data_IF_466718510150
#
_entry.id   IF_466718510150
#
_cell.length_a   1.000
_cell.length_b   1.000
_cell.length_c   1.000
_cell.angle_alpha   90.00
_cell.angle_beta   90.00
_cell.angle_gamma   90.00
#
_symmetry.space_group_name_H-M   'P 1'
#
loop_
_entity.id
_entity.type
_entity.pdbx_description
1 polymer ?
#
# COMPACT_ATOMS: atom_id res chain seq x y z
N UNK A 1 -15.48 -5.59 11.85
CA UNK A 1 -15.55 -4.63 10.69
C UNK A 1 -16.93 -4.34 10.16
N UNK A 2 -17.70 -3.08 9.77
CA UNK A 2 -18.66 -2.46 9.67
C UNK A 2 -19.34 -3.12 7.75
N UNK A 3 -20.04 -3.74 7.41
CA UNK A 3 -20.06 -3.99 6.21
C UNK A 3 -21.67 -3.33 5.31
N UNK A 4 -21.53 -2.75 4.95
CA UNK A 4 -22.42 -1.64 4.20
C UNK A 4 -23.06 -2.51 2.78
N UNK A 5 -23.97 -2.58 2.62
CA UNK A 5 -25.15 -2.98 1.33
C UNK A 5 -25.00 -1.66 0.43
N UNK A 6 -24.70 -1.46 -1.02
CA UNK A 6 -24.32 -0.46 -1.63
C UNK A 6 -23.19 0.70 -1.83
N UNK A 7 -23.45 1.38 -2.61
CA UNK A 7 -22.21 2.43 -2.59
C UNK A 7 -21.87 3.68 -1.86
N UNK A 8 -22.85 3.92 -0.79
CA UNK A 8 -22.92 4.77 0.14
C UNK A 8 -22.50 4.71 1.39
N UNK A 9 -21.53 5.03 2.14
CA UNK A 9 -20.65 4.69 3.07
C UNK A 9 -21.70 6.01 4.23
N UNK A 10 -22.23 5.18 5.36
CA UNK A 10 -22.42 6.63 6.37
C UNK A 10 -21.39 6.60 6.96
N UNK A 11 -21.05 8.25 7.55
CA UNK A 11 -19.69 8.56 8.18
C UNK A 11 -20.27 8.00 10.24
N UNK A 12 -21.37 8.02 9.91
CA UNK A 12 -21.28 7.20 11.50
C UNK A 12 -22.28 6.34 11.68
N UNK A 13 -22.23 5.27 12.69
CA UNK A 13 -23.13 4.13 12.42
C UNK A 13 -23.63 3.99 14.03
N UNK A 14 -24.81 4.09 14.57
CA UNK A 14 -24.92 3.17 15.90
C UNK A 14 -25.31 1.94 15.75
N UNK A 15 -24.65 1.34 17.05
CA UNK A 15 -24.81 -0.25 16.91
C UNK A 15 -24.85 -0.23 19.30
N UNK A 16 -25.95 -0.78 19.24
CA UNK A 16 -26.85 -0.10 20.41
C UNK A 16 -26.17 1.16 20.82
N UNK A 17 -25.75 1.72 22.38
CA UNK A 17 -25.33 2.58 22.80
C UNK A 17 -24.44 3.75 22.40
N UNK A 18 -23.15 2.76 21.43
CA UNK A 18 -22.26 3.25 21.09
C UNK A 18 -22.33 3.79 19.33
N UNK A 19 -21.95 5.09 19.41
CA UNK A 19 -21.54 5.75 17.72
C UNK A 19 -20.25 5.16 17.48
N UNK A 20 -19.91 4.51 16.52
CA UNK A 20 -18.64 4.35 15.50
C UNK A 20 -18.57 5.33 14.50
N UNK A 21 -17.25 5.90 14.35
CA UNK A 21 -17.01 6.75 13.33
C UNK A 21 -16.48 5.80 12.08
N UNK A 22 -17.48 5.72 11.04
CA UNK A 22 -16.84 4.39 9.81
C UNK A 22 -16.01 5.45 8.67
N UNK A 23 -14.78 4.97 8.39
CA UNK A 23 -14.45 4.90 7.37
C UNK A 23 -14.10 3.62 6.53
N UNK A 24 -13.84 4.60 5.22
CA UNK A 24 -13.31 3.59 4.33
C UNK A 24 -12.26 2.39 4.39
N UNK A 25 -12.42 1.45 4.54
CA UNK A 25 -11.48 0.31 4.54
C UNK A 25 -10.53 0.32 3.72
N UNK A 26 -8.96 0.99 3.92
CA UNK A 26 -8.13 0.84 3.11
C UNK A 26 -7.35 -0.26 3.12
N UNK A 27 -7.77 -1.29 2.10
CA UNK A 27 -6.58 -2.53 1.99
C UNK A 27 -5.31 -2.19 1.63
N UNK A 28 -4.68 -2.76 2.87
CA UNK A 28 -2.63 -2.72 2.79
C UNK A 28 -2.37 -3.83 1.28
N UNK A 29 -2.00 -3.20 0.23
CA UNK A 29 -1.33 -4.82 -0.73
C UNK A 29 -0.02 -4.86 -0.14
N UNK A 30 0.06 -5.62 0.14
CA UNK A 30 2.04 -6.38 0.46
C UNK A 30 2.80 -5.73 -0.79
N UNK A 31 3.87 -5.63 -0.40
CA UNK A 31 5.20 -4.92 -1.00
C UNK A 31 6.45 -5.72 -0.87
N UNK A 32 6.62 -6.53 -2.06
CA UNK A 32 8.19 -7.30 -2.12
C UNK A 32 9.31 -6.66 -1.55
N UNK A 33 9.71 -6.88 -0.71
CA UNK A 33 11.05 -6.03 -0.12
C UNK A 33 12.58 -6.36 -1.18
N UNK A 34 12.09 -7.78 -1.70
CA UNK A 34 13.25 -8.55 -2.67
C UNK A 34 12.58 -7.37 -4.19
N UNK A 35 11.81 -7.85 -4.86
CA UNK A 35 11.60 -6.58 -6.25
C UNK A 35 11.15 -5.35 -6.09
N UNK A 36 10.86 -4.92 -4.66
CA UNK A 36 10.30 -3.93 -4.84
C UNK A 36 8.58 -3.23 -5.33
N UNK A 37 8.39 -4.29 -5.91
CA UNK A 37 6.92 -4.75 -6.57
C UNK A 37 5.93 -4.95 -5.47
N UNK A 38 4.58 -4.19 -5.64
CA UNK A 38 3.25 -4.67 -5.09
C UNK A 38 2.52 -6.15 -5.05
N UNK A 39 1.81 -6.44 -4.53
CA UNK A 39 0.72 -7.54 -4.99
C UNK A 39 1.03 -9.31 -4.34
N UNK A 40 2.55 -9.25 -4.20
CA UNK A 40 2.99 -10.28 -3.27
C UNK A 40 4.58 -10.15 -2.57
N UNK A 41 4.43 -10.92 -1.96
CA UNK A 41 5.69 -11.06 -0.40
C UNK A 41 6.78 -11.33 -1.08
N UNK A 42 7.85 -10.80 0.00
CA UNK A 42 8.96 -11.91 -0.35
C UNK A 42 9.44 -13.10 -0.61
N UNK A 43 8.23 -13.86 0.42
CA UNK A 43 8.46 -15.76 0.19
C UNK A 43 7.90 -16.08 -1.17
N UNK A 44 7.37 -15.25 -1.68
CA UNK A 44 6.50 -15.51 -3.08
C UNK A 44 6.67 -14.93 -4.21
N UNK A 45 8.30 -14.49 -4.37
CA UNK A 45 8.58 -13.63 -5.26
C UNK A 45 8.81 -14.11 -6.91
N UNK A 46 7.91 -13.75 -7.89
CA UNK A 46 8.32 -14.45 -9.01
C UNK A 46 9.91 -14.08 -9.71
N UNK A 47 10.30 -13.34 -8.97
CA UNK A 47 11.58 -13.38 -9.67
C UNK A 47 12.50 -12.93 -7.67
N UNK A 48 13.16 -14.03 -7.68
CA UNK A 48 13.99 -14.20 -6.41
C UNK A 48 15.43 -13.40 -6.52
N UNK A 49 15.95 -13.33 -7.70
CA UNK A 49 17.17 -12.96 -8.42
C UNK A 49 17.35 -11.27 -8.69
N UNK A 50 16.20 -10.93 -9.13
CA UNK A 50 16.31 -9.71 -9.23
C UNK A 50 15.80 -8.71 -7.90
N UNK A 51 16.84 -8.60 -7.27
CA UNK A 51 16.54 -8.31 -5.67
C UNK A 51 17.44 -6.56 -5.72
N UNK A 52 16.19 -5.79 -5.31
CA UNK A 52 16.48 -4.22 -5.50
C UNK A 52 16.86 -3.71 -4.08
N UNK A 53 17.51 -2.80 -4.09
CA UNK A 53 17.63 -2.17 -2.53
C UNK A 53 16.65 -1.37 -2.10
N UNK A 54 15.73 -1.47 -0.86
CA UNK A 54 14.86 -1.40 -0.32
C UNK A 54 14.72 0.33 0.07
N UNK A 55 15.67 0.75 0.69
CA UNK A 55 16.28 1.86 1.13
C UNK A 55 16.19 3.05 -0.24
N UNK A 56 16.70 2.75 -2.08
CA UNK A 56 16.95 3.48 -3.01
C UNK A 56 16.24 2.95 -3.87
N UNK A 57 15.83 1.81 -3.74
CA UNK A 57 15.11 0.85 -5.61
C UNK A 57 16.01 1.11 -6.52
N UNK A 58 16.82 0.98 -6.09
CA UNK A 58 17.74 0.56 -7.72
C UNK A 58 18.57 -0.68 -7.70
N UNK A 59 18.88 -0.86 -8.39
CA UNK A 59 19.39 -2.51 -9.17
C UNK A 59 19.98 -3.38 -7.52
N UNK A 60 20.50 -4.46 -8.16
CA UNK A 60 20.65 -5.32 -6.70
C UNK A 60 22.39 -4.65 -6.12
N UNK A 61 21.67 -4.19 -4.74
CA UNK A 61 23.03 -3.78 -3.80
C UNK A 61 24.04 -4.76 -3.83
N UNK A 62 25.40 -4.17 -4.50
CA UNK A 62 26.23 -4.70 -4.22
C UNK A 62 27.27 -4.43 -2.53
N UNK A 63 27.87 -5.72 -2.43
CA UNK A 63 28.41 -5.13 -1.06
C UNK A 63 29.16 -3.55 -0.64
N UNK A 64 29.26 -2.64 -1.28
CA UNK A 64 29.68 -1.31 -1.22
C UNK A 64 28.44 -0.17 -1.83
N UNK A 65 27.12 -0.61 -1.79
CA UNK A 65 25.88 -0.37 -1.71
C UNK A 65 26.03 0.99 -0.88
N UNK A 66 26.60 1.99 -1.04
CA UNK A 66 25.96 3.37 -0.21
C UNK A 66 24.82 4.35 -0.97
N UNK A 67 23.60 3.68 0.12
CA UNK A 67 21.85 4.63 -0.26
C UNK A 67 22.09 6.28 -0.07
N UNK A 68 22.86 7.19 -0.59
CA UNK A 68 22.93 8.41 -0.54
C UNK A 68 21.41 9.12 -0.04
N UNK A 69 20.18 8.76 -0.42
CA UNK A 69 18.67 8.77 0.33
C UNK A 69 17.92 7.54 -0.15
N UNK A 70 16.96 7.70 0.49
CA UNK A 70 15.64 6.57 0.66
C UNK A 70 14.95 6.87 -0.04
N UNK A 71 14.32 6.52 -1.22
CA UNK A 71 13.52 6.92 -2.41
C UNK A 71 12.80 5.36 -2.77
N UNK A 72 11.42 5.34 -2.25
CA UNK A 72 10.43 4.78 -2.49
C UNK A 72 10.14 4.12 -3.85
N UNK A 73 10.45 2.97 -4.23
CA UNK A 73 10.39 2.35 -5.67
C UNK A 73 8.69 2.51 -5.97
N UNK A 74 7.55 2.73 -5.29
CA UNK A 74 6.33 2.41 -5.65
C UNK A 74 5.30 3.95 -5.44
N UNK A 75 6.40 4.93 -4.66
CA UNK A 75 5.81 6.02 -4.95
C UNK A 75 6.82 7.53 -5.79
N UNK A 76 7.95 7.36 -5.11
CA UNK A 76 9.12 7.87 -5.58
C UNK A 76 9.32 8.76 -4.15
N UNK A 77 8.62 8.85 -3.28
CA UNK A 77 8.52 9.39 -1.91
C UNK A 77 10.10 9.61 -1.14
N UNK A 78 10.17 10.60 0.09
CA UNK A 78 11.61 10.69 0.63
C UNK A 78 11.39 9.42 1.99
N UNK A 79 11.40 7.82 1.49
CA UNK A 79 11.14 6.86 2.50
C UNK A 79 11.37 5.76 1.70
N UNK A 80 11.70 4.67 2.93
CA UNK A 80 11.60 3.20 2.34
C UNK A 80 10.72 2.80 1.53
N UNK A 81 10.47 1.69 0.96
CA UNK A 81 10.06 0.98 -0.10
C UNK A 81 8.77 0.02 0.78
N UNK A 82 7.69 0.47 0.38
CA UNK A 82 6.68 -0.39 1.58
C UNK A 82 6.54 0.42 2.88
N UNK A 83 7.22 1.60 2.99
CA UNK A 83 6.66 2.08 4.41
C UNK A 83 5.04 2.28 4.86
N UNK A 84 4.74 2.50 6.55
CA UNK A 84 3.68 2.96 6.49
C UNK A 84 3.10 4.47 6.29
N UNK A 85 3.82 4.82 6.00
CA UNK A 85 3.77 6.28 5.79
C UNK A 85 3.46 6.41 3.81
N UNK A 86 4.03 5.54 2.69
CA UNK A 86 3.72 5.02 1.74
C UNK A 86 2.30 4.83 1.38
N UNK A 87 1.10 6.28 0.41
CA UNK A 87 0.49 5.94 0.18
C UNK A 87 0.26 5.23 -1.16
N UNK A 88 0.91 4.91 -1.74
CA UNK A 88 0.97 3.82 -2.81
C UNK A 88 0.95 2.68 -2.37
N UNK A 89 0.83 2.08 -0.89
CA UNK A 89 0.62 0.51 -0.68
C UNK A 89 -0.81 0.57 -0.33
N UNK A 90 -1.37 1.29 -0.15
CA UNK A 90 -3.02 1.45 0.15
C UNK A 90 -3.78 1.55 -1.02
N UNK A 91 -4.64 0.26 -1.68
CA UNK A 91 -5.52 0.28 -3.04
C UNK A 91 -6.54 0.95 -2.56
N UNK A 92 -6.84 2.16 -3.72
CA UNK A 92 -7.88 2.57 -3.88
C UNK A 92 -9.30 2.00 -3.14
N UNK A 93 -9.88 1.79 -2.59
CA UNK A 93 -11.00 0.88 -1.95
C UNK A 93 -12.65 1.05 -3.43
N UNK A 94 -13.01 -0.03 -3.85
CA UNK A 94 -14.11 -0.43 -5.13
C UNK A 94 -15.05 0.87 -4.83
N UNK A 95 -15.52 0.99 -3.87
CA UNK A 95 -16.71 2.12 -3.96
C UNK A 95 -15.76 3.55 -4.05
N UNK A 96 -14.28 3.77 -4.24
CA UNK A 96 -14.43 4.91 -4.18
C UNK A 96 -13.44 4.90 -6.11
N UNK A 97 -13.35 3.68 -6.71
CA UNK A 97 -12.88 3.67 -8.15
C UNK A 97 -14.44 3.89 -8.66
N UNK A 98 -15.92 3.06 -8.04
CA UNK A 98 -16.89 3.43 -8.41
C UNK A 98 -17.55 4.52 -8.92
N UNK A 99 -17.51 5.83 -7.68
CA UNK A 99 -17.71 6.68 -7.54
C UNK A 99 -17.27 8.07 -9.01
N UNK A 100 -15.85 7.21 -9.21
CA UNK A 100 -15.16 8.19 -10.05
C UNK A 100 -15.41 7.57 -11.38
N UNK A 101 -15.93 6.58 -11.64
CA UNK A 101 -16.45 6.51 -12.91
C UNK A 101 -18.02 6.90 -13.31
N UNK A 102 -18.78 7.10 -12.37
CA UNK A 102 -20.26 7.48 -12.39
C UNK A 102 -19.98 9.09 -12.45
N UNK A 103 -18.99 9.87 -12.63
CA UNK A 103 -18.92 11.54 -12.95
C UNK A 103 -18.80 11.27 -14.06
#
# INVERSE_FOLDING_TARGET
MILFNGLKVLNYVNCGPIIYRCTLYKRQIDTCRNCGRVGHRQDVCPRPTDKVCDQCGHGPPGPDHACSAPKCALCGGVHVTGDRTCWSRYQVPYLVWCRRQRR
#
